data_IF_835509014071
#
_entry.id   IF_835509014071
#
_cell.length_a   1.000
_cell.length_b   1.000
_cell.length_c   1.000
_cell.angle_alpha   90.00
_cell.angle_beta   90.00
_cell.angle_gamma   90.00
#
_symmetry.space_group_name_H-M   'P 1'
#
loop_
_entity.id
_entity.type
_entity.pdbx_description
1 polymer ?
#
# COMPACT_ATOMS: atom_id res chain seq x y z
N UNK A 1 1.52 3.69 -18.42
CA UNK A 1 0.55 2.26 -18.03
C UNK A 1 0.14 1.72 -19.29
N UNK A 2 0.12 1.84 -20.66
CA UNK A 2 -0.24 1.29 -21.39
C UNK A 2 1.09 0.62 -22.30
N UNK A 3 2.73 0.71 -21.49
CA UNK A 3 3.66 0.00 -22.07
C UNK A 3 3.63 -1.13 -20.79
N UNK A 4 3.25 -0.65 -19.41
CA UNK A 4 3.31 -1.84 -18.31
C UNK A 4 2.71 -3.38 -18.95
N UNK A 5 1.24 -3.10 -19.19
CA UNK A 5 0.34 -4.46 -19.70
C UNK A 5 1.04 -5.24 -20.67
N UNK A 6 2.16 -4.26 -21.49
CA UNK A 6 2.79 -5.10 -22.47
C UNK A 6 4.00 -6.22 -22.16
N UNK A 7 4.62 -5.32 -21.15
CA UNK A 7 5.68 -6.19 -20.04
C UNK A 7 4.69 -7.19 -19.47
N UNK A 8 4.29 -7.18 -18.85
CA UNK A 8 3.26 -8.63 -17.79
C UNK A 8 3.36 -9.56 -18.38
N UNK A 9 2.41 -9.38 -19.31
CA UNK A 9 2.11 -10.00 -20.73
C UNK A 9 3.57 -11.19 -21.24
N UNK A 10 4.10 -10.14 -22.03
CA UNK A 10 5.98 -11.02 -22.35
C UNK A 10 6.06 -11.27 -21.14
N UNK A 11 6.35 -11.45 -20.25
CA UNK A 11 6.92 -12.64 -18.99
C UNK A 11 6.49 -13.38 -19.03
N UNK A 12 4.48 -13.42 -18.89
CA UNK A 12 3.45 -14.77 -18.20
C UNK A 12 2.52 -14.68 -18.90
N UNK A 13 2.56 -15.03 -20.36
CA UNK A 13 1.07 -15.47 -21.26
C UNK A 13 -0.05 -15.97 -21.05
N UNK A 14 0.16 -17.01 -20.25
CA UNK A 14 -0.76 -17.85 -19.53
C UNK A 14 -1.32 -18.15 -17.90
N UNK A 15 -2.28 -18.54 -17.93
CA UNK A 15 -3.15 -18.21 -16.41
C UNK A 15 -2.15 -19.69 -15.84
N UNK A 16 -2.04 -20.52 -15.75
CA UNK A 16 -1.00 -21.52 -15.43
C UNK A 16 0.19 -20.84 -15.30
N UNK A 17 0.55 -20.42 -16.07
CA UNK A 17 1.86 -19.94 -15.26
C UNK A 17 2.23 -19.00 -14.14
N UNK A 18 1.27 -18.48 -13.99
CA UNK A 18 0.81 -17.73 -12.95
C UNK A 18 1.14 -18.81 -11.30
N UNK A 19 -0.01 -19.34 -11.50
CA UNK A 19 0.11 -20.72 -10.83
C UNK A 19 1.29 -21.34 -10.39
N UNK A 20 1.52 -22.00 -11.44
CA UNK A 20 2.95 -22.83 -11.21
C UNK A 20 4.50 -21.85 -11.05
N UNK A 21 4.38 -20.06 -10.98
CA UNK A 21 5.22 -19.39 -10.66
C UNK A 21 5.07 -19.35 -8.81
N UNK A 22 3.82 -19.29 -8.52
CA UNK A 22 3.89 -18.58 -7.09
C UNK A 22 3.80 -20.20 -6.29
N UNK A 23 3.38 -21.02 -6.79
CA UNK A 23 2.98 -22.20 -6.05
C UNK A 23 4.13 -23.14 -6.23
N UNK A 24 4.98 -23.41 -7.69
CA UNK A 24 6.01 -24.43 -7.92
C UNK A 24 7.18 -23.96 -8.34
N UNK A 25 7.40 -22.63 -8.41
CA UNK A 25 9.01 -22.37 -8.61
C UNK A 25 9.14 -21.00 -7.90
N UNK A 26 8.34 -20.88 -6.79
CA UNK A 26 8.18 -19.54 -5.71
C UNK A 26 8.99 -20.24 -4.49
N UNK A 27 10.17 -20.02 -4.56
CA UNK A 27 11.02 -20.34 -3.31
C UNK A 27 12.48 -20.24 -3.21
N UNK A 28 12.42 -18.81 -2.75
CA UNK A 28 14.22 -18.64 -2.70
C UNK A 28 14.22 -19.15 -0.68
N UNK A 29 13.26 -19.71 -0.27
CA UNK A 29 12.92 -20.06 1.41
C UNK A 29 12.43 -21.65 1.06
N UNK A 30 12.28 -22.33 1.07
CA UNK A 30 12.11 -24.01 0.94
C UNK A 30 11.10 -24.28 1.66
N UNK A 31 10.08 -23.84 2.13
CA UNK A 31 8.99 -24.13 3.32
C UNK A 31 7.94 -23.96 2.12
N UNK A 32 6.91 -24.35 1.52
CA UNK A 32 5.66 -23.44 0.54
C UNK A 32 4.62 -23.52 2.03
N UNK A 33 4.51 -23.75 2.97
CA UNK A 33 4.04 -23.26 4.49
C UNK A 33 3.99 -22.09 5.07
N UNK A 34 5.42 -21.53 4.60
CA UNK A 34 5.87 -20.26 5.53
C UNK A 34 5.29 -19.14 4.43
N UNK A 35 4.60 -18.03 5.14
CA UNK A 35 4.17 -17.26 4.72
C UNK A 35 2.91 -17.53 3.63
N UNK A 36 2.13 -18.27 3.96
CA UNK A 36 1.11 -18.53 3.13
C UNK A 36 -0.30 -17.54 2.79
N UNK A 37 -0.04 -16.43 3.71
CA UNK A 37 -0.61 -15.61 3.58
C UNK A 37 -0.53 -14.41 2.90
N UNK A 38 0.96 -13.93 2.65
CA UNK A 38 1.43 -13.15 1.81
C UNK A 38 1.44 -13.83 0.66
N UNK A 39 1.68 -14.58 0.00
CA UNK A 39 1.89 -15.45 -1.18
C UNK A 39 0.27 -14.98 -1.75
N UNK A 40 -0.85 -15.81 -0.87
CA UNK A 40 -2.29 -15.60 -1.58
C UNK A 40 -2.29 -14.21 -1.93
N UNK A 41 -2.01 -13.14 -1.12
CA UNK A 41 -2.12 -11.52 -1.39
C UNK A 41 -1.12 -10.93 -2.58
N UNK A 42 -0.17 -11.71 -2.65
CA UNK A 42 0.66 -11.23 -4.17
C UNK A 42 0.10 -12.51 -5.30
N UNK A 43 -0.72 -13.39 -5.20
CA UNK A 43 -1.43 -14.07 -6.70
C UNK A 43 -2.45 -13.24 -6.84
N UNK A 44 -3.59 -12.59 -5.43
CA UNK A 44 -4.73 -12.26 -5.80
C UNK A 44 -4.09 -10.50 -6.55
N UNK A 45 -3.06 -9.98 -5.97
CA UNK A 45 -2.55 -8.97 -6.63
C UNK A 45 -2.15 -9.10 -8.26
N UNK A 46 -1.59 -10.31 -8.83
CA UNK A 46 -1.38 -10.62 -10.15
C UNK A 46 -2.70 -10.88 -10.97
N UNK A 47 -3.51 -11.24 -10.06
CA UNK A 47 -4.56 -11.67 -10.80
C UNK A 47 -5.27 -10.72 -11.30
N UNK A 48 -5.72 -9.81 -10.23
CA UNK A 48 -6.37 -8.08 -9.85
C UNK A 48 -5.34 -7.10 -11.22
N UNK A 49 -4.34 -7.27 -11.28
CA UNK A 49 -3.08 -6.39 -12.75
C UNK A 49 -3.44 -7.41 -13.86
N UNK A 50 -4.03 -8.47 -13.72
CA UNK A 50 -4.49 -9.15 -15.13
C UNK A 50 -5.12 -8.96 -15.56
N UNK A 51 -6.40 -8.76 -14.25
CA UNK A 51 -8.24 -8.12 -15.06
C UNK A 51 -8.00 -7.22 -15.43
N UNK A 52 -6.83 -6.07 -15.51
CA UNK A 52 -7.08 -4.63 -15.98
C UNK A 52 -8.00 -4.04 -15.00
N UNK A 53 -8.39 -3.87 -14.11
CA UNK A 53 -8.80 -3.32 -13.13
C UNK A 53 -7.44 -2.05 -12.84
N UNK A 54 -8.15 -0.92 -13.51
CA UNK A 54 -6.73 0.55 -13.92
C UNK A 54 -6.68 0.86 -12.37
N UNK A 55 -5.11 0.29 -11.52
CA UNK A 55 -4.65 0.99 -10.37
C UNK A 55 -3.81 0.23 -9.96
N UNK A 56 -3.03 0.47 -8.56
CA UNK A 56 -1.87 -0.14 -8.16
C UNK A 56 -2.57 -0.44 -6.86
N UNK A 57 -2.10 -1.81 -6.92
CA UNK A 57 -2.70 -3.00 -5.63
C UNK A 57 -1.81 -2.39 -4.57
N UNK A 58 -2.55 -1.64 -3.62
CA UNK A 58 -2.05 -1.16 -2.35
C UNK A 58 -1.61 -2.92 -1.35
N UNK A 59 -0.46 -3.12 -1.02
CA UNK A 59 -1.00 -4.21 0.63
C UNK A 59 -0.54 -3.04 1.45
N UNK A 60 -1.06 -3.55 2.61
CA UNK A 60 -1.02 -2.47 3.76
C UNK A 60 -0.70 -3.82 4.96
N UNK A 61 0.79 -3.35 5.64
CA UNK A 61 1.15 -3.75 6.39
C UNK A 61 1.56 -2.76 7.45
N UNK A 62 1.44 -3.00 9.00
CA UNK A 62 2.46 -1.72 9.56
C UNK A 62 3.54 -2.58 10.50
N UNK A 63 3.54 -3.97 9.75
CA UNK A 63 5.13 -4.83 10.10
C UNK A 63 6.05 -4.55 9.49
N UNK A 64 6.79 -3.50 9.81
CA UNK A 64 7.91 -2.99 9.20
C UNK A 64 9.49 -4.09 8.30
N UNK A 65 8.87 -5.17 9.29
CA UNK A 65 9.41 -7.02 8.91
C UNK A 65 8.94 -7.48 7.52
N UNK A 66 7.94 -6.93 7.27
CA UNK A 66 7.05 -7.25 6.32
C UNK A 66 7.66 -6.95 4.69
N UNK A 67 8.37 -6.04 4.81
CA UNK A 67 9.03 -5.40 3.89
C UNK A 67 9.87 -6.74 3.47
N UNK A 68 10.51 -7.71 3.96
CA UNK A 68 11.65 -8.38 4.22
C UNK A 68 11.86 -9.61 3.29
N UNK A 69 11.97 -10.07 2.38
CA UNK A 69 11.83 -11.51 1.90
C UNK A 69 10.76 -11.07 0.78
N UNK A 70 9.99 -11.95 1.18
CA UNK A 70 8.75 -12.48 -0.16
C UNK A 70 8.12 -10.86 -1.26
N UNK A 71 7.83 -9.92 0.15
CA UNK A 71 6.85 -9.04 -0.55
C UNK A 71 8.07 -7.69 -1.08
N UNK A 72 9.43 -7.69 -0.51
CA UNK A 72 10.57 -7.08 -1.89
C UNK A 72 10.50 -7.47 -2.56
N UNK A 73 10.86 -8.68 -2.80
CA UNK A 73 11.34 -9.33 -4.17
C UNK A 73 9.91 -9.52 -5.19
N UNK A 74 8.90 -9.11 -4.56
CA UNK A 74 7.48 -9.42 -5.71
C UNK A 74 7.23 -7.99 -6.32
N UNK A 75 7.67 -6.69 -5.11
CA UNK A 75 7.50 -5.38 -5.99
C UNK A 75 8.43 -4.93 -6.51
N UNK A 76 9.90 -5.47 -6.65
CA UNK A 76 10.70 -4.82 -7.31
C UNK A 76 10.37 -5.85 -9.02
N UNK A 77 10.34 -6.82 -9.06
CA UNK A 77 9.67 -7.83 -9.97
C UNK A 77 8.59 -7.05 -10.78
N UNK A 78 7.54 -7.06 -10.29
CA UNK A 78 6.10 -7.08 -10.58
C UNK A 78 5.46 -5.38 -10.84
N UNK A 79 6.23 -4.66 -9.87
CA UNK A 79 6.09 -3.05 -9.76
C UNK A 79 4.41 -2.96 -10.30
N UNK A 80 3.24 -4.19 -9.92
CA UNK A 80 1.53 -3.97 -9.87
C UNK A 80 1.48 -3.34 -8.02
N UNK A 81 2.26 -3.52 -7.33
CA UNK A 81 1.83 -3.49 -5.47
C UNK A 81 2.45 -2.51 -5.27
N UNK A 82 2.06 -1.78 -4.66
CA UNK A 82 2.72 -0.91 -3.60
C UNK A 82 2.41 -0.89 -1.90
N UNK A 83 3.59 -1.22 -1.33
CA UNK A 83 3.41 -1.93 0.41
C UNK A 83 3.46 -0.26 1.25
N UNK A 84 1.88 -0.11 1.59
CA UNK A 84 1.71 1.04 2.73
C UNK A 84 1.97 0.55 4.04
N UNK A 85 2.25 1.41 5.13
CA UNK A 85 1.64 1.55 6.49
C UNK A 85 0.67 1.96 6.31
N UNK A 86 -0.82 1.97 7.35
CA UNK A 86 -2.00 2.20 7.83
C UNK A 86 -1.37 3.69 7.69
N UNK A 87 -0.83 4.14 8.45
CA UNK A 87 -0.34 6.08 8.40
C UNK A 87 -0.45 6.38 7.09
N UNK A 88 0.15 5.71 6.54
CA UNK A 88 0.51 6.10 4.75
C UNK A 88 -0.93 6.44 4.23
N UNK A 89 -1.74 5.04 4.15
CA UNK A 89 -3.09 5.14 4.02
C UNK A 89 -4.11 6.54 4.68
N UNK A 90 -3.69 6.44 5.77
CA UNK A 90 -4.22 7.83 6.01
C UNK A 90 -4.21 8.94 5.70
N UNK A 91 -2.95 9.47 5.56
CA UNK A 91 -3.02 10.44 4.82
C UNK A 91 -3.02 10.84 3.20
N UNK A 92 -2.79 9.48 2.61
CA UNK A 92 -4.12 9.20 1.49
C UNK A 92 -5.46 9.40 1.25
N UNK A 93 -6.05 9.15 2.14
CA UNK A 93 -7.28 9.09 2.01
C UNK A 93 -8.03 10.50 2.66
N UNK A 94 -7.39 10.80 3.47
CA UNK A 94 -6.95 12.57 3.82
C UNK A 94 -7.02 13.52 2.29
N UNK A 95 -6.07 13.32 2.07
CA UNK A 95 -5.59 14.16 0.69
C UNK A 95 -7.03 13.67 -0.44
N UNK A 96 -7.42 12.77 -0.75
CA UNK A 96 -8.61 12.03 -1.24
C UNK A 96 -9.55 12.92 -0.54
N UNK A 97 -10.11 12.88 0.42
CA UNK A 97 -11.42 13.03 0.58
C UNK A 97 -11.45 15.03 1.37
N UNK A 98 -10.44 15.58 1.04
CA UNK A 98 -10.70 16.81 1.27
C UNK A 98 -11.70 17.74 0.34
N UNK A 99 -12.16 19.09 0.82
CA UNK A 99 -11.99 19.12 2.29
C UNK A 99 -13.47 17.90 3.21
N UNK A 100 -13.78 17.48 2.71
CA UNK A 100 -14.97 16.08 3.50
C UNK A 100 -14.60 15.72 4.37
N UNK A 101 -13.41 15.07 3.98
CA UNK A 101 -12.80 14.94 5.94
C UNK A 101 -12.40 16.18 6.81
N UNK A 102 -12.48 16.25 7.77
CA UNK A 102 -11.65 17.62 8.55
C UNK A 102 -10.45 16.75 8.98
N UNK A 103 -9.32 17.77 8.82
CA UNK A 103 -8.23 17.53 9.44
C UNK A 103 -8.71 17.07 11.27
N UNK A 104 -9.01 17.38 12.14
CA UNK A 104 -9.24 16.67 13.63
C UNK A 104 -9.41 15.48 13.43
N UNK A 105 -10.41 15.16 12.58
CA UNK A 105 -10.90 13.72 12.77
C UNK A 105 -9.75 12.81 11.66
N UNK A 106 -8.66 13.59 11.06
CA UNK A 106 -7.62 12.85 10.23
C UNK A 106 -6.67 12.42 11.67
N UNK A 107 -6.17 13.86 12.17
CA UNK A 107 -5.75 13.86 13.28
C UNK A 107 -5.77 12.15 14.49
N UNK A 108 -7.06 12.71 14.52
CA UNK A 108 -7.75 11.69 15.36
C UNK A 108 -7.32 9.97 15.26
N UNK A 109 -7.41 9.80 14.11
CA UNK A 109 -7.23 8.34 13.18
C UNK A 109 -5.92 8.16 13.35
N UNK A 110 -5.06 9.66 12.77
CA UNK A 110 -3.31 8.72 13.04
C UNK A 110 -2.91 8.20 14.28
N UNK A 111 -3.38 9.07 15.31
CA UNK A 111 -3.09 8.89 16.86
C UNK A 111 -4.04 7.15 17.22
N UNK A 112 -5.22 7.03 16.73
CA UNK A 112 -5.52 5.37 16.67
C UNK A 112 -5.44 4.22 16.62
N UNK A 113 -4.38 4.65 14.88
CA UNK A 113 -3.94 3.42 14.81
C UNK A 113 -2.48 3.02 14.89
N UNK A 114 -1.77 4.34 15.74
CA UNK A 114 -0.36 4.16 16.63
C UNK A 114 -0.85 3.26 17.88
N UNK A 115 -1.50 3.17 19.05
CA UNK A 115 -1.62 1.98 20.10
C UNK A 115 -1.12 0.84 19.95
N UNK A 116 -1.24 0.10 19.07
CA UNK A 116 -0.63 -1.39 18.48
C UNK A 116 0.36 -1.14 18.76
N UNK A 117 1.85 -0.09 18.68
CA UNK A 117 3.01 -0.15 18.48
C UNK A 117 3.62 -0.04 19.79
N UNK A 118 2.70 0.42 20.79
CA UNK A 118 3.78 1.45 22.02
C UNK A 118 2.48 0.74 23.38
N UNK A 119 2.14 0.01 23.61
CA UNK A 119 1.94 -0.77 24.70
C UNK A 119 1.22 0.03 25.93
N UNK A 120 0.04 0.73 26.16
CA UNK A 120 -0.02 1.47 27.25
C UNK A 120 0.69 2.52 27.71
N UNK A 121 1.39 3.37 26.59
CA UNK A 121 1.92 4.17 27.66
C UNK A 121 1.58 5.60 26.57
N UNK A 122 1.47 6.90 26.51
CA UNK A 122 0.90 7.50 26.42
C UNK A 122 1.98 8.47 25.07
N UNK A 123 3.11 7.81 24.80
CA UNK A 123 3.96 8.37 24.48
C UNK A 123 4.19 8.51 22.84
N UNK A 124 4.10 9.83 21.98
CA UNK A 124 4.25 9.39 21.18
C UNK A 124 5.58 9.10 20.52
N UNK A 125 5.28 8.08 19.47
CA UNK A 125 6.10 7.59 18.77
C UNK A 125 6.87 8.54 17.45
N UNK A 126 8.24 8.52 17.48
CA UNK A 126 9.21 9.37 16.25
C UNK A 126 7.99 8.86 15.29
N UNK A 127 7.56 7.66 14.91
CA UNK A 127 6.99 7.87 13.22
C UNK A 127 5.97 8.36 13.71
N UNK A 128 4.92 8.23 14.67
CA UNK A 128 3.71 9.24 14.80
C UNK A 128 3.73 10.44 14.79
N UNK A 129 4.61 11.26 15.41
CA UNK A 129 5.81 12.42 15.21
C UNK A 129 5.54 12.65 13.72
N UNK A 130 6.25 12.37 12.99
CA UNK A 130 6.65 12.55 11.46
C UNK A 130 5.51 12.53 10.39
N UNK A 131 4.04 11.62 10.81
CA UNK A 131 3.12 11.98 9.70
C UNK A 131 2.39 12.74 10.73
N UNK A 132 1.97 13.13 11.68
CA UNK A 132 1.45 14.16 12.09
C UNK A 132 2.06 15.70 11.33
N UNK A 133 3.46 15.57 11.56
CA UNK A 133 4.16 16.43 10.59
C UNK A 133 3.68 16.35 9.04
N UNK A 134 3.31 15.39 8.58
CA UNK A 134 3.25 15.17 7.41
C UNK A 134 1.63 16.01 7.18
N UNK A 135 0.60 15.30 7.98
CA UNK A 135 -0.59 15.83 7.66
C UNK A 135 -0.76 17.01 7.57
N UNK A 136 -0.05 17.95 8.81
CA UNK A 136 0.07 19.56 9.07
C UNK A 136 0.03 20.34 7.76
N UNK A 137 1.62 19.72 7.17
CA UNK A 137 1.93 20.35 6.25
C UNK A 137 0.94 19.98 4.59
N UNK A 138 0.43 19.08 4.62
CA UNK A 138 -0.54 18.43 4.06
C UNK A 138 -1.94 19.74 3.97
N UNK A 139 -2.36 19.89 4.96
CA UNK A 139 -3.31 20.62 5.09
C UNK A 139 -3.31 22.05 5.01
N UNK A 140 -1.93 22.80 5.18
CA UNK A 140 -1.54 23.64 5.08
C UNK A 140 -1.53 23.82 3.05
N UNK A 141 -1.01 22.89 2.40
CA UNK A 141 -0.88 23.06 0.91
C UNK A 141 -2.35 23.23 0.32
N UNK A 142 -3.31 21.86 0.86
CA UNK A 142 -4.36 21.75 0.64
C UNK A 142 -5.44 23.02 0.92
N UNK A 143 -5.19 23.69 1.77
CA UNK A 143 -5.92 24.91 1.87
C UNK A 143 -5.54 26.23 1.56
N UNK A 144 -4.33 26.50 0.72
CA UNK A 144 -3.35 26.90 -0.16
C UNK A 144 -3.95 26.82 -1.51
N UNK A 145 -4.61 25.71 -2.13
CA UNK A 145 -4.61 25.54 -3.34
C UNK A 145 -6.38 26.91 -3.70
N UNK A 146 -5.98 27.02 -4.84
CA UNK A 146 -7.25 27.88 -5.29
C UNK A 146 -8.41 26.90 -5.12
N UNK A 147 -9.57 27.47 -4.70
CA UNK A 147 -10.72 26.52 -4.71
C UNK A 147 -11.54 26.60 -6.50
N UNK A 148 -11.31 25.15 -7.02
CA UNK A 148 -11.72 24.87 -8.37
C UNK A 148 -13.32 25.59 -8.72
N UNK A 149 -13.16 26.66 -8.91
CA UNK A 149 -14.33 26.92 -9.85
C UNK A 149 -14.98 25.89 -10.59
N UNK A 150 -16.06 25.46 -10.04
CA UNK A 150 -17.00 24.42 -10.61
C UNK A 150 -17.15 25.18 -12.49
N UNK A 151 -15.86 24.48 -13.46
CA UNK A 151 -16.47 25.03 -15.11
C UNK A 151 -17.59 23.92 -15.23
N UNK A 152 -18.87 25.44 -15.16
CA UNK A 152 -20.39 24.76 -15.56
C UNK A 152 -20.58 24.45 -16.84
#
# INVERSE_FOLDING_TARGET
MLQFVRQARRYFPYEQDYANLIFNRFSPTADPNRNRGERYNCALALYLGRKRYTGQVIMLTDDMKAHRGLINWYESRFQITKTWTSLKLLLHIYLVMFPKWPYNRAELALRQVNPYLAGTQVEMTNRLREYRRYLEQLHIMLKALPSVKKMR
#
